data_IF_810147130658
#
_entry.id   IF_810147130658
#
_cell.length_a   1.000
_cell.length_b   1.000
_cell.length_c   1.000
_cell.angle_alpha   90.00
_cell.angle_beta   90.00
_cell.angle_gamma   90.00
#
_symmetry.space_group_name_H-M   'P 1'
#
loop_
_entity.id
_entity.type
_entity.pdbx_description
1 polymer ?
#
# COMPACT_ATOMS: atom_id res chain seq x y z
N UNK A 1 -16.23 -33.53 -15.27
CA UNK A 1 -15.58 -32.38 -14.24
C UNK A 1 -16.42 -31.07 -13.95
N UNK A 2 -16.62 -31.11 -13.31
CA UNK A 2 -17.77 -29.72 -13.21
C UNK A 2 -16.78 -28.62 -12.28
N UNK A 3 -17.15 -27.72 -13.44
CA UNK A 3 -16.03 -26.21 -12.89
C UNK A 3 -17.35 -25.42 -11.65
N UNK A 4 -16.99 -26.23 -10.58
CA UNK A 4 -17.79 -24.60 -9.49
C UNK A 4 -17.29 -23.05 -9.61
N UNK A 5 -17.93 -22.54 -10.03
CA UNK A 5 -17.10 -20.77 -9.90
C UNK A 5 -16.74 -20.18 -9.03
N UNK A 6 -15.86 -20.31 -8.56
CA UNK A 6 -15.58 -19.58 -6.83
C UNK A 6 -16.14 -18.11 -7.39
N UNK A 7 -17.32 -17.88 -5.99
CA UNK A 7 -17.60 -16.40 -6.02
C UNK A 7 -16.28 -15.37 -6.02
N UNK A 8 -16.29 -14.86 -6.74
CA UNK A 8 -15.23 -13.61 -6.86
C UNK A 8 -15.86 -12.66 -5.85
N UNK A 9 -15.55 -12.55 -4.40
CA UNK A 9 -15.50 -11.99 -3.09
C UNK A 9 -15.47 -10.16 -3.68
N UNK A 10 -16.46 -9.75 -4.32
CA UNK A 10 -16.14 -8.19 -4.14
C UNK A 10 -15.23 -7.53 -3.21
N UNK A 11 -14.13 -6.68 -3.42
CA UNK A 11 -13.15 -5.94 -2.47
C UNK A 11 -14.13 -5.06 -1.74
N UNK A 12 -14.51 -5.18 -0.06
CA UNK A 12 -15.10 -4.33 0.27
C UNK A 12 -15.45 -3.21 -0.04
N UNK A 13 -16.91 -2.72 -0.56
CA UNK A 13 -17.04 -1.12 -0.48
C UNK A 13 -17.28 -0.73 0.80
N UNK A 14 -16.13 -0.23 1.50
CA UNK A 14 -16.35 0.19 2.43
C UNK A 14 -17.45 1.44 2.70
N UNK A 15 -18.28 0.75 3.08
CA UNK A 15 -19.71 1.66 3.71
C UNK A 15 -19.20 2.75 5.21
N UNK A 16 -18.28 3.86 4.60
CA UNK A 16 -17.87 4.65 5.70
C UNK A 16 -18.96 5.33 6.66
N UNK A 17 -20.67 4.99 6.57
CA UNK A 17 -21.44 5.43 7.19
C UNK A 17 -21.38 4.41 8.52
N UNK A 18 -21.54 2.86 8.02
CA UNK A 18 -21.21 2.14 8.97
C UNK A 18 -19.98 2.39 9.77
N UNK A 19 -19.34 2.27 9.81
CA UNK A 19 -17.29 2.49 10.11
C UNK A 19 -17.58 3.73 10.98
N UNK A 20 -18.02 4.93 10.45
CA UNK A 20 -18.59 6.43 11.27
C UNK A 20 -19.31 5.90 13.01
N UNK A 21 -20.26 4.82 12.68
CA UNK A 21 -21.02 4.88 13.66
C UNK A 21 -20.30 3.97 14.33
N UNK A 22 -20.01 2.53 14.41
CA UNK A 22 -19.03 1.98 14.90
C UNK A 22 -18.01 2.78 15.57
N UNK A 23 -17.23 2.92 14.78
CA UNK A 23 -16.35 3.91 15.83
C UNK A 23 -17.08 5.31 17.23
N UNK A 24 -18.17 5.63 16.50
CA UNK A 24 -19.03 6.43 17.64
C UNK A 24 -19.23 5.51 19.04
N UNK A 25 -19.59 3.85 18.44
CA UNK A 25 -20.18 3.01 19.69
C UNK A 25 -19.09 3.10 20.50
N UNK A 26 -17.52 2.74 20.00
CA UNK A 26 -16.71 2.25 20.93
C UNK A 26 -15.83 3.54 21.68
N UNK A 27 -16.23 4.81 21.02
CA UNK A 27 -15.76 5.66 21.57
C UNK A 27 -13.98 6.14 21.32
N UNK A 28 -13.64 5.55 20.33
CA UNK A 28 -12.21 5.50 19.68
C UNK A 28 -12.52 6.67 18.34
N UNK A 29 -11.18 7.47 18.46
CA UNK A 29 -10.97 8.69 17.88
C UNK A 29 -11.38 8.00 16.03
N UNK A 30 -12.10 8.24 15.55
CA UNK A 30 -12.37 8.09 13.97
C UNK A 30 -10.72 8.93 13.22
N UNK A 31 -10.04 8.03 13.19
CA UNK A 31 -9.17 8.52 12.29
C UNK A 31 -9.51 7.90 10.88
N UNK A 32 -9.72 8.37 10.06
CA UNK A 32 -10.01 8.03 8.28
C UNK A 32 -8.69 7.40 7.59
N UNK A 33 -7.92 7.84 7.92
CA UNK A 33 -6.12 6.96 7.90
C UNK A 33 -6.09 6.05 9.13
N UNK A 34 -7.11 4.85 8.77
CA UNK A 34 -6.46 3.97 9.11
C UNK A 34 -5.60 3.69 8.19
N UNK A 35 -3.74 3.38 8.57
CA UNK A 35 -3.21 2.92 6.96
C UNK A 35 -3.65 1.23 6.96
N UNK A 36 -3.25 1.22 5.52
CA UNK A 36 -3.90 0.12 4.83
C UNK A 36 -2.96 -1.30 5.29
N UNK A 37 -1.93 -0.67 5.90
CA UNK A 37 -0.96 -1.66 6.44
C UNK A 37 0.22 -1.46 7.66
N UNK A 38 0.30 -2.35 8.63
CA UNK A 38 1.62 -1.97 8.88
C UNK A 38 2.50 -3.24 9.08
N UNK A 39 3.67 -2.72 8.75
CA UNK A 39 4.82 -3.37 8.42
C UNK A 39 6.20 -3.24 9.46
N UNK A 40 6.54 -3.89 10.46
CA UNK A 40 7.70 -4.15 11.27
C UNK A 40 9.02 -4.61 10.43
N UNK A 41 9.86 -3.62 10.40
CA UNK A 41 11.55 -3.84 9.85
C UNK A 41 12.25 -3.30 11.16
N UNK A 42 13.19 -4.17 11.07
CA UNK A 42 14.37 -3.82 11.97
C UNK A 42 14.07 -3.40 13.45
N UNK A 43 12.58 -3.81 14.12
CA UNK A 43 12.08 -3.51 14.90
C UNK A 43 11.48 -2.32 15.15
N UNK A 44 11.07 -1.83 14.59
CA UNK A 44 10.69 -0.28 14.45
C UNK A 44 9.52 -0.60 12.99
N UNK A 45 7.82 -0.06 13.39
CA UNK A 45 7.16 -0.02 12.94
C UNK A 45 6.70 1.13 11.82
N UNK A 46 6.28 0.74 11.03
CA UNK A 46 6.17 1.54 9.83
C UNK A 46 4.41 1.45 9.24
N UNK A 47 4.34 2.17 9.40
CA UNK A 47 2.56 2.41 9.16
C UNK A 47 2.43 2.83 7.09
N UNK A 48 1.85 2.10 6.37
CA UNK A 48 1.52 2.41 4.92
C UNK A 48 0.50 2.89 3.94
N UNK A 49 0.21 3.85 3.56
CA UNK A 49 -1.19 4.54 2.77
C UNK A 49 -1.12 4.59 1.92
N UNK A 50 -1.80 3.82 0.66
CA UNK A 50 -2.07 4.05 -0.62
C UNK A 50 -3.04 4.47 -1.00
N UNK A 51 -2.94 5.65 -1.39
CA UNK A 51 -3.99 6.84 -1.85
C UNK A 51 -3.99 6.50 -3.45
N UNK A 52 -5.20 6.39 -3.95
CA UNK A 52 -5.08 6.49 -5.64
C UNK A 52 -5.24 7.91 -6.49
N UNK A 53 -4.17 8.06 -6.96
CA UNK A 53 -3.72 9.27 -7.34
C UNK A 53 -3.95 9.49 -8.77
N UNK A 54 -4.13 8.45 -9.58
CA UNK A 54 -5.02 8.78 -10.37
C UNK A 54 -5.49 6.93 -11.63
N UNK A 55 -5.70 7.38 -12.45
CA UNK A 55 -6.54 6.31 -13.51
C UNK A 55 -5.79 7.14 -15.09
N UNK A 56 -5.40 5.75 -15.40
CA UNK A 56 -5.46 5.97 -17.28
C UNK A 56 -6.26 5.12 -17.93
N UNK A 57 -7.13 5.69 -18.36
CA UNK A 57 -8.35 5.29 -19.52
C UNK A 57 -7.89 4.53 -20.81
N UNK A 58 -6.91 4.38 -21.22
CA UNK A 58 -6.53 3.75 -22.19
C UNK A 58 -4.99 2.75 -21.93
N UNK A 59 -4.79 2.62 -20.54
CA UNK A 59 -3.87 1.28 -20.55
C UNK A 59 -4.44 1.10 -18.72
N UNK A 60 -4.19 -0.68 -18.58
CA UNK A 60 -5.40 -0.90 -17.23
C UNK A 60 -4.22 -1.28 -16.35
N UNK A 61 -3.78 0.54 -15.94
CA UNK A 61 -3.12 0.98 -14.94
C UNK A 61 -3.48 1.65 -13.97
N UNK A 62 -2.92 1.80 -12.47
CA UNK A 62 -3.86 2.19 -11.34
C UNK A 62 -2.48 3.21 -11.01
N UNK A 63 -2.50 4.51 -10.57
CA UNK A 63 -1.39 5.21 -9.89
C UNK A 63 -1.69 5.03 -8.36
N UNK A 64 -0.92 5.32 -7.86
CA UNK A 64 -1.03 5.34 -6.00
C UNK A 64 0.31 6.48 -5.69
N UNK A 65 -0.23 7.27 -4.98
CA UNK A 65 0.69 7.87 -3.92
C UNK A 65 0.72 6.98 -2.84
N UNK A 66 2.08 6.50 -2.52
CA UNK A 66 1.91 6.00 -0.91
C UNK A 66 3.04 6.64 -0.34
N UNK A 67 1.99 6.59 0.78
CA UNK A 67 2.80 7.26 2.38
C UNK A 67 3.11 5.97 3.03
N UNK A 68 4.79 6.50 3.47
CA UNK A 68 5.19 5.36 4.59
C UNK A 68 6.01 6.32 5.69
N UNK A 69 4.90 6.02 6.83
CA UNK A 69 5.32 6.64 8.61
C UNK A 69 5.73 5.44 9.17
N UNK A 70 7.25 6.27 9.77
CA UNK A 70 7.87 5.45 10.95
C UNK A 70 6.39 6.14 12.12
N UNK A 71 6.04 4.90 12.95
CA UNK A 71 5.49 5.57 14.03
C UNK A 71 6.03 5.87 15.21
N UNK A 72 7.02 5.64 15.49
CA UNK A 72 7.91 5.80 16.64
C UNK A 72 8.42 7.42 16.86
N UNK A 73 8.67 7.26 15.19
CA UNK A 73 9.62 8.52 15.27
C UNK A 73 8.85 10.01 14.71
N UNK A 74 7.62 9.53 13.89
CA UNK A 74 6.41 10.08 13.05
C UNK A 74 6.68 10.70 11.47
N UNK A 75 8.38 10.38 11.44
CA UNK A 75 8.68 10.51 10.06
C UNK A 75 8.40 9.86 9.12
N UNK A 76 8.30 10.67 8.15
CA UNK A 76 7.41 9.77 6.72
C UNK A 76 8.24 10.39 5.37
N UNK A 77 7.91 9.33 4.40
CA UNK A 77 8.56 9.09 3.16
C UNK A 77 7.41 8.90 2.15
N UNK A 78 7.14 9.72 1.06
CA UNK A 78 6.36 9.20 -0.17
C UNK A 78 6.52 8.58 -1.39
N UNK A 79 6.10 7.67 -1.84
CA UNK A 79 6.48 6.88 -3.09
C UNK A 79 5.29 7.37 -4.16
N UNK A 80 5.54 7.09 -5.53
CA UNK A 80 4.64 6.64 -5.89
C UNK A 80 4.92 5.66 -6.83
N UNK A 81 3.70 4.52 -6.90
CA UNK A 81 3.44 3.45 -7.27
C UNK A 81 2.74 3.53 -8.68
N UNK A 82 2.93 2.12 -9.44
CA UNK A 82 2.17 2.11 -10.97
C UNK A 82 1.69 0.70 -10.47
N UNK A 83 0.67 0.13 -10.64
CA UNK A 83 -0.34 -0.81 -10.94
C UNK A 83 -0.48 -1.37 -12.53
N UNK A 84 -0.08 -1.93 -12.50
CA UNK A 84 -0.28 -2.63 -13.86
C UNK A 84 -0.34 -4.52 -14.25
N UNK A 85 -1.57 -5.02 -14.34
CA UNK A 85 -1.40 -6.11 -14.91
C UNK A 85 -1.33 -6.53 -16.23
N UNK A 86 -0.36 -7.47 -16.04
CA UNK A 86 0.27 -7.94 -17.47
C UNK A 86 -0.54 -9.34 -17.78
N UNK A 87 -1.24 -9.68 -18.90
CA UNK A 87 -1.30 -10.83 -19.04
C UNK A 87 -0.26 -11.84 -20.16
N UNK A 88 -0.31 -12.77 -20.10
CA UNK A 88 0.19 -14.10 -20.08
C UNK A 88 -0.53 -14.39 -21.71
N UNK A 89 -0.09 -15.65 -22.34
CA UNK A 89 -0.37 -15.80 -24.14
C UNK A 89 -1.48 -16.56 -23.80
N UNK A 90 -1.45 -17.51 -22.17
CA UNK A 90 -3.27 -17.79 -21.92
C UNK A 90 -4.58 -16.96 -21.62
N UNK A 91 -3.88 -15.82 -21.35
CA UNK A 91 -5.00 -14.98 -21.24
C UNK A 91 -5.05 -14.54 -19.53
N UNK A 92 -3.89 -15.67 -18.53
CA UNK A 92 -3.81 -15.16 -17.06
C UNK A 92 -3.37 -13.79 -17.22
N UNK A 93 -3.85 -13.10 -16.04
CA UNK A 93 -3.82 -11.39 -15.86
C UNK A 93 -2.71 -11.53 -14.52
N UNK A 94 -1.33 -11.27 -14.40
CA UNK A 94 -0.67 -11.11 -13.02
C UNK A 94 -0.38 -9.67 -12.87
N UNK A 95 -0.68 -9.30 -11.56
CA UNK A 95 -0.44 -7.94 -11.02
C UNK A 95 1.28 -7.72 -10.66
N UNK A 96 1.61 -6.49 -11.47
CA UNK A 96 2.73 -5.82 -11.16
C UNK A 96 2.70 -4.45 -10.48
N UNK A 97 3.43 -4.29 -9.44
CA UNK A 97 3.59 -3.08 -8.83
C UNK A 97 5.49 -2.37 -9.28
N UNK A 98 5.37 -1.56 -10.05
CA UNK A 98 6.43 -0.18 -10.17
C UNK A 98 6.41 0.68 -9.29
N UNK A 99 7.19 0.32 -8.32
CA UNK A 99 7.49 1.20 -7.37
C UNK A 99 8.33 2.44 -7.62
N UNK A 100 8.11 3.41 -8.34
CA UNK A 100 9.30 4.59 -9.06
C UNK A 100 9.59 5.22 -7.27
N UNK A 101 11.28 5.60 -7.59
CA UNK A 101 11.98 6.10 -6.65
C UNK A 101 12.18 4.78 -5.36
N UNK A 102 11.82 3.87 -5.17
CA UNK A 102 12.50 2.25 -4.69
C UNK A 102 13.30 2.03 -5.56
N UNK A 103 12.66 1.68 -7.01
CA UNK A 103 13.64 1.41 -8.10
C UNK A 103 13.61 0.27 -8.66
N UNK A 104 11.97 -0.58 -7.83
CA UNK A 104 11.91 -1.93 -8.16
C UNK A 104 10.31 -2.00 -8.74
N UNK A 105 10.51 -3.33 -9.54
CA UNK A 105 9.22 -3.81 -10.11
C UNK A 105 9.06 -5.61 -9.18
N UNK A 106 8.03 -5.51 -8.78
CA UNK A 106 7.68 -6.51 -7.69
C UNK A 106 6.48 -7.12 -8.17
N UNK A 107 6.02 -8.73 -7.62
CA UNK A 107 4.88 -9.31 -8.35
C UNK A 107 3.74 -9.91 -7.19
N UNK A 108 3.35 -8.51 -6.81
CA UNK A 108 2.64 -8.93 -5.25
C UNK A 108 2.34 -7.55 -4.46
N UNK A 109 0.98 -7.76 -4.18
CA UNK A 109 1.07 -6.16 -3.34
C UNK A 109 1.79 -6.32 -1.72
N UNK A 110 1.71 -7.45 -0.93
CA UNK A 110 2.67 -7.89 -0.38
C UNK A 110 3.85 -7.55 -0.05
N UNK A 111 4.36 -7.93 -1.60
CA UNK A 111 5.82 -7.82 -1.81
C UNK A 111 6.43 -6.26 -1.65
N UNK A 112 5.01 -5.51 -2.35
CA UNK A 112 5.45 -4.02 -2.50
C UNK A 112 5.56 -3.33 -1.70
N UNK A 113 4.84 -3.78 -0.17
CA UNK A 113 4.49 -3.55 0.79
C UNK A 113 5.68 -3.45 1.35
N UNK A 114 5.91 -4.63 1.81
CA UNK A 114 7.46 -4.89 2.67
C UNK A 114 8.76 -4.31 1.97
N UNK A 115 9.28 -3.78 0.59
CA UNK A 115 10.17 -3.82 -0.32
C UNK A 115 10.39 -1.67 0.27
N UNK A 116 8.96 -1.20 -0.19
CA UNK A 116 8.22 0.13 0.23
C UNK A 116 8.70 0.27 1.76
N UNK A 117 8.54 -0.22 2.86
CA UNK A 117 8.99 -0.64 4.31
C UNK A 117 10.55 -0.60 4.24
N UNK A 118 10.94 -1.34 3.86
CA UNK A 118 12.39 -1.88 4.22
C UNK A 118 12.82 -0.25 3.37
N UNK A 119 12.74 0.31 2.29
CA UNK A 119 13.72 1.38 1.57
C UNK A 119 13.10 2.35 2.31
N UNK A 120 11.80 3.00 2.83
CA UNK A 120 11.58 3.92 3.64
C UNK A 120 12.68 3.78 5.28
N UNK A 121 12.57 2.81 5.64
CA UNK A 121 13.37 2.17 6.72
C UNK A 121 15.13 2.92 6.69
N UNK A 122 15.57 2.28 5.44
CA UNK A 122 16.56 2.99 5.18
C UNK A 122 17.31 4.30 4.24
N UNK A 123 16.28 4.52 4.24
CA UNK A 123 15.92 6.00 3.92
C UNK A 123 16.41 6.80 5.32
N UNK A 124 15.34 6.92 5.70
CA UNK A 124 15.01 7.72 7.08
C UNK A 124 15.89 7.25 8.26
N UNK A 125 16.60 6.13 8.08
CA UNK A 125 17.98 6.19 9.12
C UNK A 125 19.23 6.65 8.88
N UNK A 126 19.37 6.78 7.09
CA UNK A 126 20.70 7.41 6.53
C UNK A 126 20.35 9.22 7.05
N UNK A 127 19.13 9.53 6.58
CA UNK A 127 18.66 11.12 7.03
C UNK A 127 18.86 11.36 8.89
N UNK A 128 18.62 10.30 9.49
CA UNK A 128 19.05 10.62 11.11
C UNK A 128 20.13 11.09 11.35
N UNK A 129 21.22 10.07 10.39
CA UNK A 129 22.89 10.12 10.88
C UNK A 129 23.19 11.35 10.27
N UNK A 130 23.06 11.72 9.00
CA UNK A 130 23.07 13.32 8.81
C UNK A 130 23.23 14.11 9.55
N UNK A 131 21.92 14.55 10.10
CA UNK A 131 21.28 15.95 11.27
C UNK A 131 22.35 15.44 12.13
N UNK A 132 23.17 14.32 13.11
CA UNK A 132 23.47 14.30 13.84
C UNK A 132 25.16 14.41 13.79
N UNK A 133 25.68 14.23 12.40
CA UNK A 133 26.63 14.89 12.53
C UNK A 133 27.56 16.30 12.17
#
# INVERSE_FOLDING_TARGET
MTYSPQTVNPAPRFNLALIVNEARLHGAAFNILKPDRVITVDGAEYSLEWMQTGFDTMSPTRKYGVTVTCRETGRRVEYAVIEKVRRNRQGEGKLHYNCKYAGMNVHGFDEANIHLAQTAAAFLARRAAQVAA
#
